data_IF_833337562406
#
_entry.id   IF_833337562406
#
_cell.length_a   1.000
_cell.length_b   1.000
_cell.length_c   1.000
_cell.angle_alpha   90.00
_cell.angle_beta   90.00
_cell.angle_gamma   90.00
#
_symmetry.space_group_name_H-M   'P 1'
#
loop_
_entity.id
_entity.type
_entity.pdbx_description
1 polymer ?
#
# COMPACT_ATOMS: atom_id res chain seq x y z
N UNK A 1 6.46 65.91 -17.80
CA UNK A 1 6.90 65.72 -16.38
C UNK A 1 5.49 64.67 -16.30
N UNK A 2 4.33 64.89 -16.36
CA UNK A 2 3.61 63.94 -15.84
C UNK A 2 3.11 62.24 -16.49
N UNK A 3 3.59 62.10 -17.50
CA UNK A 3 3.11 61.03 -18.22
C UNK A 3 4.23 59.74 -17.77
N UNK A 4 5.40 60.14 -17.14
CA UNK A 4 6.23 59.10 -16.97
C UNK A 4 5.88 58.43 -15.10
N UNK A 5 4.97 58.80 -14.87
CA UNK A 5 4.46 58.58 -13.81
C UNK A 5 3.04 57.47 -14.35
N UNK A 6 2.05 57.87 -15.11
CA UNK A 6 0.80 57.70 -15.22
C UNK A 6 1.78 56.13 -16.12
N UNK A 7 3.12 56.03 -16.36
CA UNK A 7 3.44 54.64 -16.94
C UNK A 7 3.83 53.82 -15.47
N UNK A 8 4.50 54.59 -14.79
CA UNK A 8 4.82 53.38 -13.61
C UNK A 8 3.97 53.27 -13.09
N UNK A 9 2.53 53.88 -12.78
CA UNK A 9 1.09 53.69 -12.33
C UNK A 9 0.79 52.21 -12.51
N UNK A 10 0.45 52.24 -14.16
CA UNK A 10 0.01 51.15 -15.14
C UNK A 10 0.95 50.51 -15.00
N UNK A 11 2.47 50.00 -14.85
CA UNK A 11 2.86 48.98 -14.73
C UNK A 11 2.71 48.12 -13.13
N UNK A 12 2.99 49.29 -12.17
CA UNK A 12 2.32 48.45 -10.64
C UNK A 12 1.17 48.24 -10.97
N UNK A 13 0.08 48.56 -11.40
CA UNK A 13 -1.08 47.83 -11.39
C UNK A 13 -1.19 46.98 -12.59
N UNK A 14 -0.58 46.48 -13.32
CA UNK A 14 -0.79 45.20 -14.23
C UNK A 14 0.23 43.95 -13.21
N UNK A 15 1.18 44.34 -12.72
CA UNK A 15 2.05 43.77 -12.10
C UNK A 15 1.32 42.78 -11.02
N UNK A 16 0.36 43.58 -10.32
CA UNK A 16 -0.35 42.91 -8.84
C UNK A 16 -1.64 42.38 -9.33
N UNK A 17 -2.15 42.36 -10.87
CA UNK A 17 -3.15 41.74 -10.95
C UNK A 17 -2.91 39.82 -11.76
N UNK A 18 -1.35 40.02 -12.04
CA UNK A 18 -1.11 38.84 -12.16
C UNK A 18 -0.69 37.69 -11.12
N UNK A 19 -1.22 38.02 -9.89
CA UNK A 19 -0.93 36.74 -8.53
C UNK A 19 -2.00 36.63 -8.02
N UNK A 20 -2.76 36.38 -8.72
CA UNK A 20 -4.45 35.45 -8.32
C UNK A 20 -4.09 33.90 -7.92
N UNK A 21 -4.17 34.12 -6.58
CA UNK A 21 -3.89 32.53 -6.16
C UNK A 21 -4.74 31.84 -6.88
N UNK A 22 -4.60 30.55 -7.12
CA UNK A 22 -5.38 29.41 -7.54
C UNK A 22 -6.04 28.74 -6.36
N UNK A 23 -7.26 28.96 -6.03
CA UNK A 23 -7.73 27.90 -4.87
C UNK A 23 -7.56 26.22 -5.42
N UNK A 24 -6.52 25.72 -5.26
CA UNK A 24 -6.07 24.52 -5.23
C UNK A 24 -7.06 23.72 -3.93
N UNK A 25 -8.81 23.28 -4.78
CA UNK A 25 -9.18 22.41 -4.02
C UNK A 25 -8.30 21.06 -3.50
N UNK A 26 -7.97 20.91 -2.23
CA UNK A 26 -7.67 19.83 -1.80
C UNK A 26 -8.44 19.28 -1.42
N UNK A 27 -9.20 17.81 -1.65
CA UNK A 27 -9.89 16.92 -1.71
C UNK A 27 -8.83 15.70 -0.34
N UNK A 28 -9.70 16.15 0.65
CA UNK A 28 -8.90 15.52 2.02
C UNK A 28 -9.84 14.50 1.61
N UNK A 29 -9.57 12.75 1.39
CA UNK A 29 -9.83 11.40 1.17
C UNK A 29 -9.86 11.29 3.19
N UNK A 30 -10.47 10.96 3.89
CA UNK A 30 -10.43 10.09 4.80
C UNK A 30 -9.27 8.56 4.56
N UNK A 31 -8.14 9.00 6.03
CA UNK A 31 -7.51 7.62 5.87
C UNK A 31 -8.16 6.98 6.75
N UNK A 32 -8.23 5.67 5.95
CA UNK A 32 -9.23 4.32 6.22
C UNK A 32 -8.02 3.88 6.92
N UNK A 33 -7.98 2.99 7.79
CA UNK A 33 -7.07 1.65 8.13
C UNK A 33 -7.16 1.01 6.66
N UNK A 34 -5.70 0.27 6.38
CA UNK A 34 -5.64 -0.19 5.26
C UNK A 34 -6.18 -1.60 5.63
N UNK A 35 -7.15 -2.15 4.58
CA UNK A 35 -8.06 -3.92 5.28
C UNK A 35 -7.96 -4.43 3.65
N UNK A 36 -7.60 -6.08 3.98
CA UNK A 36 -7.91 -6.62 2.77
C UNK A 36 -8.00 -8.20 3.60
N UNK A 37 -8.60 -9.11 2.53
CA UNK A 37 -8.55 -10.77 2.75
C UNK A 37 -8.42 -11.30 1.54
N UNK A 38 -8.01 -12.11 1.15
CA UNK A 38 -7.68 -12.72 0.57
C UNK A 38 -7.19 -14.55 0.58
N UNK A 39 -7.26 -15.46 -0.51
CA UNK A 39 -6.64 -16.59 -0.47
C UNK A 39 -6.88 -17.11 -1.88
N UNK A 40 -5.75 -17.97 -1.93
CA UNK A 40 -5.86 -18.75 -3.11
C UNK A 40 -4.98 -20.31 -2.49
N UNK A 41 -5.63 -21.26 -3.99
CA UNK A 41 -4.92 -22.82 -3.77
C UNK A 41 -4.45 -23.23 -4.94
N UNK A 42 -3.04 -23.80 -5.20
CA UNK A 42 -3.03 -24.47 -6.90
C UNK A 42 -2.77 -26.12 -5.93
N UNK A 43 -3.66 -26.89 -6.65
CA UNK A 43 -3.50 -28.56 -7.23
C UNK A 43 -3.66 -29.00 -8.72
N UNK A 44 -1.86 -28.71 -9.04
CA UNK A 44 -1.58 -29.37 -9.86
C UNK A 44 -0.79 -30.47 -10.06
N UNK A 45 -1.43 -32.16 -10.41
CA UNK A 45 -0.89 -32.98 -10.31
C UNK A 45 0.13 -33.28 -11.51
N UNK A 46 0.29 -32.44 -12.71
CA UNK A 46 1.14 -32.29 -13.59
C UNK A 46 2.30 -32.13 -13.60
N UNK A 47 2.79 -31.16 -12.73
CA UNK A 47 3.82 -30.32 -12.06
C UNK A 47 4.24 -30.98 -10.81
N UNK A 48 3.23 -31.03 -10.21
CA UNK A 48 3.49 -31.75 -8.54
C UNK A 48 2.89 -30.34 -8.06
N UNK A 49 2.46 -29.30 -8.19
CA UNK A 49 2.68 -28.22 -7.68
C UNK A 49 1.23 -27.97 -6.74
N UNK A 50 1.79 -28.37 -5.32
CA UNK A 50 0.54 -28.36 -4.01
C UNK A 50 0.93 -27.34 -3.40
N UNK A 51 -0.19 -25.86 -3.24
CA UNK A 51 -0.06 -24.96 -2.42
C UNK A 51 -1.02 -24.47 -1.93
N UNK A 52 -0.83 -23.40 -0.88
CA UNK A 52 -2.38 -22.89 -0.63
C UNK A 52 -1.78 -21.52 0.58
N UNK A 53 -2.22 -20.47 -0.12
CA UNK A 53 -2.47 -18.84 1.30
C UNK A 53 -3.38 -18.67 1.36
N UNK A 54 -3.80 -17.92 2.63
CA UNK A 54 -4.94 -17.01 2.97
C UNK A 54 -3.81 -15.80 3.80
N UNK A 55 -4.22 -14.75 3.65
CA UNK A 55 -4.34 -13.68 4.43
C UNK A 55 -5.24 -12.45 4.90
N UNK A 56 -4.73 -12.11 5.60
CA UNK A 56 -5.75 -10.52 5.85
C UNK A 56 -4.92 -9.42 6.84
N UNK A 57 -5.50 -8.24 6.93
CA UNK A 57 -4.99 -7.28 7.22
C UNK A 57 -6.22 -6.27 7.66
N UNK A 58 -5.32 -5.93 9.07
CA UNK A 58 -6.50 -4.99 9.85
C UNK A 58 -5.49 -3.46 10.04
N UNK A 59 -5.25 -3.02 9.27
CA UNK A 59 -4.73 -1.61 9.97
C UNK A 59 -3.42 -2.09 9.70
N UNK A 60 -2.95 -2.11 11.12
CA UNK A 60 -0.87 -1.81 10.96
C UNK A 60 -0.90 -3.65 11.06
N UNK A 61 -1.77 -4.25 11.52
CA UNK A 61 -2.10 -5.94 11.67
C UNK A 61 -2.16 -6.91 10.25
N UNK A 62 -1.18 -7.83 9.86
CA UNK A 62 -1.42 -8.68 9.27
C UNK A 62 -1.46 -10.22 9.74
N UNK A 63 -1.81 -11.01 9.43
CA UNK A 63 -2.16 -12.43 9.65
C UNK A 63 -2.42 -13.27 8.64
N UNK A 64 -1.83 -14.91 8.68
CA UNK A 64 -1.90 -15.25 7.39
C UNK A 64 -0.89 -16.60 7.56
N UNK A 65 -1.10 -17.53 6.92
CA UNK A 65 -0.92 -18.96 6.85
C UNK A 65 -0.47 -19.36 5.53
N UNK A 66 0.45 -19.86 4.93
CA UNK A 66 0.99 -20.87 3.77
C UNK A 66 1.35 -22.02 3.88
N UNK A 67 1.10 -22.95 2.86
CA UNK A 67 1.58 -24.12 2.68
C UNK A 67 2.10 -24.57 1.56
N UNK A 68 3.19 -25.26 1.44
CA UNK A 68 3.92 -25.87 0.33
C UNK A 68 4.15 -27.07 0.52
N UNK A 69 4.13 -28.50 -0.73
CA UNK A 69 5.10 -29.44 -0.91
C UNK A 69 6.22 -28.94 -0.67
N UNK A 70 7.34 -29.42 -0.12
CA UNK A 70 8.84 -28.70 -0.60
C UNK A 70 9.53 -30.29 -1.76
N UNK A 71 10.30 -29.75 -2.39
CA UNK A 71 10.95 -31.05 -3.46
C UNK A 71 11.20 -32.73 -2.52
N UNK A 72 11.36 -32.23 -1.29
CA UNK A 72 11.47 -33.69 -0.59
C UNK A 72 10.30 -34.32 -0.35
N UNK A 73 9.21 -33.60 -0.31
CA UNK A 73 7.70 -34.41 -0.19
C UNK A 73 7.09 -33.67 1.31
N UNK A 74 8.03 -33.06 1.65
CA UNK A 74 7.15 -32.89 3.45
C UNK A 74 6.52 -31.35 2.84
N UNK A 75 4.93 -31.00 3.96
CA UNK A 75 4.59 -29.68 3.67
C UNK A 75 4.88 -29.39 4.82
N UNK A 76 5.15 -28.22 4.06
CA UNK A 76 5.87 -26.54 5.24
C UNK A 76 4.28 -26.12 5.70
N UNK A 77 4.35 -26.16 6.60
CA UNK A 77 2.89 -24.78 7.13
C UNK A 77 3.60 -23.82 7.86
N UNK A 78 3.18 -22.91 7.16
CA UNK A 78 3.62 -21.59 7.97
C UNK A 78 2.49 -20.84 8.48
N UNK A 79 2.34 -20.04 9.58
CA UNK A 79 1.48 -19.82 10.24
C UNK A 79 2.34 -17.89 10.49
N UNK A 80 2.09 -17.03 10.22
CA UNK A 80 2.49 -15.56 10.39
C UNK A 80 2.10 -14.44 10.51
N UNK A 81 2.87 -13.51 11.50
CA UNK A 81 1.93 -12.16 11.27
C UNK A 81 2.91 -11.22 11.14
N UNK A 82 2.79 -9.92 11.07
CA UNK A 82 3.83 -8.69 11.16
C UNK A 82 2.54 -7.86 12.02
N UNK A 83 3.43 -6.72 12.64
CA UNK A 83 2.84 -5.28 13.23
C UNK A 83 3.81 -4.46 13.09
N UNK A 84 3.36 -3.08 13.78
CA UNK A 84 4.48 -2.44 14.06
C UNK A 84 5.25 -2.37 14.73
N UNK A 85 4.97 -3.29 16.13
CA UNK A 85 5.77 -3.33 17.20
C UNK A 85 6.79 -4.29 17.11
N UNK A 86 6.20 -5.58 16.54
CA UNK A 86 6.92 -6.77 16.58
C UNK A 86 8.10 -7.41 15.54
N UNK A 87 7.49 -6.55 14.50
CA UNK A 87 7.61 -6.86 13.15
C UNK A 87 7.03 -8.32 12.31
N UNK A 88 7.77 -8.50 11.27
CA UNK A 88 7.37 -9.84 10.86
C UNK A 88 7.69 -11.43 11.52
N UNK A 89 6.76 -11.87 11.97
CA UNK A 89 7.31 -13.18 12.46
C UNK A 89 6.66 -14.12 12.19
N UNK A 90 7.38 -15.62 12.25
CA UNK A 90 6.78 -16.67 11.22
C UNK A 90 6.82 -17.77 12.36
N UNK A 91 5.80 -18.98 12.03
CA UNK A 91 5.94 -20.29 12.98
C UNK A 91 5.87 -21.22 11.85
N UNK A 92 7.08 -21.66 11.91
CA UNK A 92 7.22 -22.98 10.82
C UNK A 92 6.57 -24.24 11.09
N UNK A 93 5.43 -24.87 10.93
CA UNK A 93 4.82 -27.03 11.61
C UNK A 93 5.55 -27.62 10.92
N UNK A 94 6.82 -28.31 10.97
CA UNK A 94 6.88 -29.65 10.30
C UNK A 94 5.63 -30.66 10.11
N UNK A 95 5.56 -31.18 8.66
CA UNK A 95 4.31 -32.04 8.47
C UNK A 95 5.09 -32.94 7.92
N UNK A 96 5.22 -34.48 8.25
CA UNK A 96 5.00 -35.41 7.12
C UNK A 96 3.58 -35.51 6.15
N UNK A 97 3.80 -35.70 5.16
CA UNK A 97 2.29 -36.16 4.92
C UNK A 97 1.64 -37.53 4.61
#
# INVERSE_FOLDING_TARGET
MAFKYYILFALVAAASAAVLPVAVKHIEYQDAPAEYQFQYSVHDDHTGDIKSQQEERHGDNVVGQYTLIDADGYRRVVDYTADEHNGFNAVVRPGKQ
#
